data_IF_782315545945
#
_entry.id   IF_782315545945
#
_cell.length_a   1.000
_cell.length_b   1.000
_cell.length_c   1.000
_cell.angle_alpha   90.00
_cell.angle_beta   90.00
_cell.angle_gamma   90.00
#
_symmetry.space_group_name_H-M   'P 1'
#
loop_
_entity.id
_entity.type
_entity.pdbx_description
1 polymer ?
#
# COMPACT_ATOMS: atom_id res chain seq x y z
N UNK A 1 -3.92 -2.59 -19.28
CA UNK A 1 -4.80 -1.62 -18.97
C UNK A 1 -6.80 -2.24 -19.33
N UNK A 2 -7.13 -2.09 -18.35
CA UNK A 2 -8.57 -2.79 -18.43
C UNK A 2 -9.99 -1.38 -18.22
N UNK A 3 -10.68 -1.40 -19.33
CA UNK A 3 -11.53 -0.35 -19.68
C UNK A 3 -12.34 -0.29 -18.61
N UNK A 4 -12.62 -1.16 -17.65
CA UNK A 4 -13.67 -1.34 -16.45
C UNK A 4 -12.86 -0.94 -15.16
N UNK A 5 -11.62 -0.14 -14.73
CA UNK A 5 -11.65 0.38 -13.68
C UNK A 5 -10.93 1.73 -14.39
N UNK A 6 -12.29 2.41 -13.25
CA UNK A 6 -12.02 4.24 -13.55
C UNK A 6 -10.85 4.38 -12.12
N UNK A 7 -10.57 4.57 -11.04
CA UNK A 7 -9.72 5.10 -10.05
C UNK A 7 -8.98 3.98 -9.44
N UNK A 8 -7.99 4.28 -8.76
CA UNK A 8 -7.45 3.39 -7.65
C UNK A 8 -7.12 4.03 -6.60
N UNK A 9 -7.59 4.34 -5.45
CA UNK A 9 -7.31 4.69 -4.14
C UNK A 9 -6.53 3.94 -3.52
N UNK A 10 -5.23 4.14 -2.71
CA UNK A 10 -4.81 3.33 -1.29
C UNK A 10 -5.54 4.31 -0.16
N UNK A 11 -6.23 2.96 0.16
CA UNK A 11 -7.07 3.56 1.65
C UNK A 11 -5.98 2.66 2.88
N UNK A 12 -4.79 2.19 2.54
CA UNK A 12 -3.73 2.03 3.82
C UNK A 12 -2.79 0.95 3.09
N UNK A 13 -1.59 1.63 3.86
CA UNK A 13 -0.29 0.99 3.49
C UNK A 13 0.26 0.34 4.39
N UNK A 14 1.21 -0.78 3.91
CA UNK A 14 1.88 -1.80 4.82
C UNK A 14 3.55 -2.00 4.69
N UNK A 15 4.31 -2.57 5.45
CA UNK A 15 5.28 -2.73 6.17
C UNK A 15 5.09 -4.61 5.35
N UNK A 16 5.47 -4.65 3.73
CA UNK A 16 5.98 -5.79 3.54
C UNK A 16 7.39 -5.84 3.45
N UNK A 17 8.00 -7.42 3.43
CA UNK A 17 9.67 -7.90 2.82
C UNK A 17 9.49 -8.99 1.69
N UNK A 18 8.46 -9.10 1.24
CA UNK A 18 8.70 -10.04 -0.10
C UNK A 18 7.36 -9.24 -0.90
N UNK A 19 7.93 -9.22 -2.61
CA UNK A 19 6.91 -8.37 -3.37
C UNK A 19 5.60 -9.07 -3.94
N UNK A 20 5.75 -10.57 -3.60
CA UNK A 20 4.48 -11.33 -3.63
C UNK A 20 4.02 -11.74 -2.39
N UNK A 21 2.75 -11.81 -2.06
CA UNK A 21 1.92 -11.79 -0.71
C UNK A 21 1.13 -13.23 -0.22
N UNK A 22 1.66 -14.20 -1.35
CA UNK A 22 1.22 -15.38 -1.23
C UNK A 22 0.76 -16.22 0.27
N UNK A 23 2.27 -15.71 0.97
CA UNK A 23 2.06 -15.91 2.40
C UNK A 23 0.65 -15.45 3.39
N UNK A 24 0.59 -14.88 2.94
CA UNK A 24 -0.71 -14.07 3.72
C UNK A 24 -1.85 -15.17 3.60
N UNK A 25 -2.08 -16.16 2.50
CA UNK A 25 -2.93 -17.17 2.56
C UNK A 25 -3.04 -17.58 3.39
N UNK A 26 -2.29 -18.56 4.19
CA UNK A 26 -2.01 -19.13 5.52
C UNK A 26 -2.17 -18.40 6.68
N UNK A 27 -2.40 -17.33 6.96
CA UNK A 27 -1.80 -16.35 7.61
C UNK A 27 -3.51 -15.59 8.27
N UNK A 28 -3.95 -16.01 9.63
CA UNK A 28 -5.08 -15.91 10.26
C UNK A 28 -5.10 -14.73 11.45
N UNK A 29 -5.80 -13.62 11.94
CA UNK A 29 -5.68 -13.51 12.96
C UNK A 29 -4.19 -12.40 13.18
N UNK A 30 -3.63 -12.11 14.46
CA UNK A 30 -2.38 -11.48 15.10
C UNK A 30 -1.37 -11.92 13.76
N UNK A 31 -1.52 -12.81 13.21
CA UNK A 31 -0.29 -13.18 12.66
C UNK A 31 -0.61 -12.48 11.07
N UNK A 32 -1.35 -12.49 10.84
CA UNK A 32 -1.47 -11.52 9.14
C UNK A 32 -1.59 -9.94 9.30
N UNK A 33 -1.58 -9.47 10.24
CA UNK A 33 -1.19 -7.82 10.90
C UNK A 33 -0.19 -7.36 10.23
N UNK A 34 0.18 -6.54 9.35
CA UNK A 34 1.32 -5.87 8.72
C UNK A 34 1.35 -4.66 9.63
N UNK A 35 2.49 -4.15 9.50
CA UNK A 35 2.69 -2.62 10.33
C UNK A 35 2.69 -1.88 9.25
N UNK A 36 1.94 -0.88 9.51
CA UNK A 36 1.30 0.26 8.58
C UNK A 36 2.64 1.20 8.22
N UNK A 37 2.27 1.44 7.22
CA UNK A 37 3.70 3.05 6.68
C UNK A 37 2.48 4.03 6.60
N UNK A 38 3.58 5.41 6.19
CA UNK A 38 2.47 6.53 6.36
C UNK A 38 3.44 6.79 5.25
N UNK A 39 4.34 6.24 4.46
CA UNK A 39 5.44 6.95 3.12
C UNK A 39 4.36 7.27 1.90
N UNK A 40 3.48 6.72 1.61
CA UNK A 40 2.69 6.74 0.52
C UNK A 40 2.20 8.53 0.55
N UNK A 41 1.71 8.91 1.43
CA UNK A 41 1.58 10.51 1.54
C UNK A 41 2.43 11.29 1.21
N UNK A 42 3.65 11.02 1.21
CA UNK A 42 4.86 11.82 0.93
C UNK A 42 5.35 12.19 -0.35
N UNK A 43 4.47 11.38 -1.48
CA UNK A 43 5.01 11.61 -2.65
C UNK A 43 4.55 12.77 -3.44
N UNK A 44 3.00 13.43 -3.00
CA UNK A 44 2.34 14.38 -3.01
C UNK A 44 2.71 15.96 -2.35
N UNK A 45 3.71 15.42 -1.50
CA UNK A 45 4.07 16.51 -0.52
C UNK A 45 4.94 17.47 -1.48
N UNK A 46 5.95 16.57 -2.24
CA UNK A 46 6.98 17.15 -2.66
C UNK A 46 7.32 17.88 -4.11
N UNK A 47 6.59 17.74 -4.75
CA UNK A 47 5.73 18.35 -5.85
C UNK A 47 5.84 20.18 -5.02
N UNK A 48 4.98 20.14 -4.13
CA UNK A 48 4.37 21.89 -3.86
C UNK A 48 5.58 22.64 -3.30
N UNK A 49 6.72 21.96 -2.39
CA UNK A 49 7.53 22.83 -1.97
C UNK A 49 8.35 23.27 -2.78
N UNK A 50 8.31 23.21 -4.28
CA UNK A 50 9.44 23.71 -5.21
C UNK A 50 8.63 24.73 -6.39
N UNK A 51 7.52 25.43 -5.61
CA UNK A 51 6.82 26.43 -6.36
C UNK A 51 7.13 27.30 -5.33
#
# INVERSE_FOLDING_TARGET
HSPLVEKIEVIRSGKVKKSRIFYMRDRSGKKSRLKEREDYKNGDKQTASAE
#
